data_IF_805636114007
#
_entry.id   IF_805636114007
#
_cell.length_a   1.000
_cell.length_b   1.000
_cell.length_c   1.000
_cell.angle_alpha   90.00
_cell.angle_beta   90.00
_cell.angle_gamma   90.00
#
_symmetry.space_group_name_H-M   'P 1'
#
loop_
_entity.id
_entity.type
_entity.pdbx_description
1 polymer ?
#
# COMPACT_ATOMS: atom_id res chain seq x y z
N UNK A 1 12.74 -8.06 -17.10
CA UNK A 1 13.57 -7.81 -17.90
C UNK A 1 15.06 -9.18 -17.21
N UNK A 2 14.91 -9.49 -18.10
CA UNK A 2 15.76 -10.61 -17.68
C UNK A 2 17.58 -10.02 -18.23
N UNK A 3 18.11 -9.46 -17.27
CA UNK A 3 19.61 -9.04 -17.83
C UNK A 3 20.38 -10.37 -17.84
N UNK A 4 20.84 -11.05 -18.71
CA UNK A 4 21.71 -11.84 -19.01
C UNK A 4 22.66 -10.84 -19.37
N UNK A 5 23.70 -11.15 -17.81
CA UNK A 5 25.04 -10.55 -17.91
C UNK A 5 26.01 -11.03 -19.25
N UNK A 6 25.92 -10.29 -20.52
CA UNK A 6 26.54 -10.86 -21.58
C UNK A 6 28.09 -11.70 -20.91
N UNK A 7 28.67 -12.35 -20.63
CA UNK A 7 30.31 -12.87 -20.31
C UNK A 7 30.43 -12.19 -21.09
N UNK A 8 31.65 -11.47 -20.59
CA UNK A 8 32.77 -10.83 -21.68
C UNK A 8 32.99 -10.84 -22.24
N UNK A 9 33.62 -10.44 -23.91
CA UNK A 9 34.54 -11.02 -24.78
C UNK A 9 36.27 -11.16 -24.14
N UNK A 10 36.17 -10.47 -22.75
CA UNK A 10 37.46 -10.74 -21.66
C UNK A 10 37.59 -12.00 -21.31
N UNK A 11 36.80 -12.94 -20.66
CA UNK A 11 36.90 -14.04 -19.76
C UNK A 11 37.17 -15.35 -21.15
N UNK A 12 36.68 -15.12 -22.49
CA UNK A 12 37.49 -16.17 -23.21
C UNK A 12 38.57 -15.85 -24.34
N UNK A 13 38.61 -14.04 -23.41
CA UNK A 13 40.39 -13.72 -24.21
C UNK A 13 41.18 -13.71 -23.11
N UNK A 14 41.39 -14.15 -21.89
CA UNK A 14 42.02 -14.56 -20.81
C UNK A 14 42.26 -16.09 -20.92
N UNK A 15 41.03 -16.50 -21.10
CA UNK A 15 41.31 -18.08 -21.17
C UNK A 15 42.59 -18.69 -22.27
N UNK A 16 42.59 -17.58 -23.63
CA UNK A 16 43.50 -17.79 -24.90
C UNK A 16 44.84 -17.51 -24.45
N UNK A 17 44.96 -16.24 -23.72
CA UNK A 17 46.38 -15.80 -23.90
C UNK A 17 47.11 -16.52 -22.33
N UNK A 18 46.08 -17.40 -21.57
CA UNK A 18 46.48 -18.17 -21.00
C UNK A 18 47.33 -19.42 -21.52
N UNK A 19 46.66 -19.54 -22.46
CA UNK A 19 46.92 -20.90 -23.69
C UNK A 19 48.36 -20.59 -24.39
N UNK A 20 48.01 -19.72 -24.90
CA UNK A 20 49.59 -18.94 -25.63
C UNK A 20 50.65 -18.58 -24.74
N UNK A 21 50.40 -18.06 -24.14
CA UNK A 21 51.64 -17.97 -22.93
C UNK A 21 51.90 -19.06 -22.60
N UNK A 22 51.18 -20.22 -21.99
CA UNK A 22 51.65 -22.14 -21.98
C UNK A 22 52.78 -22.19 -22.84
N UNK A 23 51.93 -22.07 -24.39
CA UNK A 23 52.87 -22.69 -25.55
C UNK A 23 54.13 -21.67 -25.98
N UNK A 24 54.45 -20.16 -25.55
CA UNK A 24 55.83 -19.72 -25.18
C UNK A 24 56.51 -19.89 -24.39
N UNK A 25 56.20 -20.49 -23.18
CA UNK A 25 57.15 -21.25 -21.69
C UNK A 25 57.75 -22.29 -22.46
N UNK A 26 57.10 -23.29 -23.10
CA UNK A 26 57.53 -24.32 -23.50
C UNK A 26 58.38 -24.64 -24.48
N UNK A 27 57.89 -23.10 -25.64
CA UNK A 27 58.52 -23.70 -26.51
C UNK A 27 60.19 -22.78 -26.35
N UNK A 28 60.44 -21.72 -25.41
CA UNK A 28 61.52 -21.73 -24.71
C UNK A 28 62.14 -22.33 -23.71
N UNK A 29 61.36 -23.04 -23.29
CA UNK A 29 61.74 -24.18 -21.98
C UNK A 29 62.91 -25.33 -23.55
N UNK A 30 62.04 -25.64 -24.70
CA UNK A 30 62.52 -26.79 -25.69
C UNK A 30 63.96 -25.49 -26.11
N UNK A 31 63.94 -24.65 -26.57
CA UNK A 31 65.07 -23.75 -27.34
C UNK A 31 65.90 -23.88 -26.69
N UNK A 32 65.82 -23.58 -25.13
CA UNK A 32 66.76 -23.51 -23.64
C UNK A 32 67.61 -25.37 -23.54
N UNK A 33 66.97 -26.15 -23.91
CA UNK A 33 67.38 -27.42 -24.00
C UNK A 33 68.07 -27.62 -25.29
N UNK A 34 67.68 -27.40 -26.41
CA UNK A 34 68.68 -27.69 -27.85
C UNK A 34 69.98 -26.87 -27.80
N UNK A 35 70.39 -26.18 -27.43
CA UNK A 35 71.32 -24.79 -27.22
C UNK A 35 72.31 -25.02 -25.88
N UNK A 36 72.52 -26.24 -25.22
CA UNK A 36 73.50 -26.82 -24.17
C UNK A 36 73.38 -25.23 -23.12
N UNK A 37 72.40 -25.02 -22.63
CA UNK A 37 72.56 -23.81 -22.11
C UNK A 37 73.70 -24.32 -20.70
N UNK A 38 74.30 -23.61 -19.65
CA UNK A 38 74.39 -23.76 -18.22
C UNK A 38 73.28 -24.35 -17.29
N UNK A 39 73.87 -25.54 -16.44
CA UNK A 39 72.61 -25.78 -15.24
C UNK A 39 71.96 -24.79 -14.84
N UNK A 40 72.82 -23.63 -14.21
CA UNK A 40 72.07 -22.36 -13.43
C UNK A 40 70.86 -21.72 -14.19
N UNK A 41 70.74 -21.60 -15.65
CA UNK A 41 69.98 -20.76 -16.70
C UNK A 41 69.02 -22.22 -16.88
N UNK A 42 68.63 -23.59 -16.90
CA UNK A 42 67.85 -24.20 -16.58
C UNK A 42 67.06 -24.54 -15.18
N UNK A 43 67.46 -24.13 -13.96
CA UNK A 43 67.24 -24.30 -13.41
C UNK A 43 66.43 -22.85 -13.03
N UNK A 44 67.06 -21.53 -13.49
CA UNK A 44 66.18 -20.47 -13.16
C UNK A 44 64.90 -20.66 -14.00
N UNK A 45 64.95 -21.26 -15.07
CA UNK A 45 63.63 -21.04 -15.92
C UNK A 45 62.68 -21.80 -15.54
N UNK A 46 63.16 -23.42 -14.83
CA UNK A 46 61.98 -23.85 -14.04
C UNK A 46 61.53 -23.72 -13.04
N UNK A 47 62.62 -22.33 -11.91
CA UNK A 47 61.40 -21.71 -10.96
C UNK A 47 60.81 -20.56 -11.96
N UNK A 48 60.78 -20.31 -12.84
CA UNK A 48 59.74 -19.10 -13.66
C UNK A 48 58.78 -19.35 -13.50
N UNK A 49 58.86 -21.26 -14.54
CA UNK A 49 57.87 -21.66 -15.14
C UNK A 49 56.77 -22.31 -13.57
N UNK A 50 57.17 -22.56 -12.71
CA UNK A 50 56.80 -22.85 -11.12
C UNK A 50 56.01 -21.85 -10.69
N UNK A 51 56.69 -20.44 -10.55
CA UNK A 51 56.08 -19.06 -10.25
C UNK A 51 54.73 -19.33 -11.09
N UNK A 52 54.99 -19.20 -12.53
CA UNK A 52 53.64 -19.08 -13.26
C UNK A 52 52.18 -19.73 -13.53
N UNK A 53 53.06 -21.16 -12.86
CA UNK A 53 51.87 -21.79 -12.93
C UNK A 53 50.82 -21.80 -11.59
N UNK A 54 51.43 -20.87 -10.04
CA UNK A 54 50.96 -20.60 -9.39
C UNK A 54 50.29 -19.21 -9.20
N UNK A 55 50.52 -18.68 -10.17
CA UNK A 55 49.67 -17.36 -10.63
C UNK A 55 48.82 -17.64 -11.12
N UNK A 56 49.11 -18.89 -12.52
CA UNK A 56 47.28 -19.30 -13.05
C UNK A 56 46.61 -19.89 -12.41
N UNK A 57 47.03 -20.60 -11.45
CA UNK A 57 46.07 -21.31 -10.53
C UNK A 57 45.18 -19.72 -9.73
N UNK A 58 46.51 -19.43 -8.82
CA UNK A 58 45.52 -18.16 -8.19
C UNK A 58 44.18 -17.47 -8.75
N UNK A 59 44.88 -16.72 -10.12
CA UNK A 59 44.12 -16.41 -11.05
C UNK A 59 42.80 -17.14 -11.32
N UNK A 60 42.68 -18.48 -11.64
CA UNK A 60 41.61 -19.52 -11.90
C UNK A 60 40.78 -19.51 -10.76
N UNK A 61 41.73 -19.62 -9.33
CA UNK A 61 40.95 -19.43 -8.40
C UNK A 61 40.15 -18.15 -7.87
N UNK A 62 40.61 -17.08 -8.26
CA UNK A 62 39.90 -15.46 -7.76
C UNK A 62 38.87 -15.81 -9.10
N UNK A 63 38.97 -15.58 -10.19
CA UNK A 63 38.07 -16.28 -11.35
C UNK A 63 36.39 -16.94 -10.50
N UNK A 64 36.65 -18.05 -10.09
CA UNK A 64 35.87 -19.04 -9.69
C UNK A 64 34.96 -18.23 -8.63
N UNK A 65 36.08 -17.69 -7.52
CA UNK A 65 35.35 -17.18 -6.19
C UNK A 65 34.57 -16.21 -6.84
N UNK A 66 34.86 -15.39 -7.47
CA UNK A 66 34.20 -13.99 -8.04
C UNK A 66 32.59 -14.45 -9.19
N UNK A 67 32.91 -15.53 -9.92
CA UNK A 67 31.87 -16.34 -10.47
C UNK A 67 30.71 -16.91 -9.45
N UNK A 68 31.21 -17.28 -8.30
CA UNK A 68 30.53 -17.50 -7.20
C UNK A 68 29.54 -16.71 -6.32
N UNK A 69 30.66 -15.44 -6.11
CA UNK A 69 30.02 -14.34 -5.28
C UNK A 69 29.10 -13.61 -6.16
N UNK A 70 29.19 -13.18 -7.45
CA UNK A 70 28.80 -12.22 -8.39
C UNK A 70 27.26 -12.82 -7.99
N UNK A 71 26.54 -14.02 -8.39
CA UNK A 71 25.01 -14.02 -8.30
C UNK A 71 24.66 -14.38 -7.07
N UNK A 72 25.15 -14.06 -5.79
CA UNK A 72 25.03 -13.91 -4.08
C UNK A 72 24.91 -12.12 -4.57
N UNK A 73 25.26 -11.60 -4.33
CA UNK A 73 25.11 -10.19 -4.70
C UNK A 73 24.37 -9.87 -5.39
N UNK A 74 24.14 -10.37 -6.29
CA UNK A 74 22.83 -9.94 -7.25
C UNK A 74 21.43 -10.28 -6.68
N UNK A 75 21.17 -11.30 -5.46
CA UNK A 75 20.64 -11.97 -4.90
C UNK A 75 20.16 -10.89 -3.81
N UNK A 76 21.24 -10.67 -3.30
CA UNK A 76 20.99 -9.96 -2.01
C UNK A 76 20.47 -8.52 -2.32
N UNK A 77 21.13 -7.66 -3.49
CA UNK A 77 20.31 -6.85 -4.22
C UNK A 77 19.10 -6.43 -4.51
N UNK A 78 18.27 -7.73 -4.78
CA UNK A 78 16.78 -8.05 -5.28
C UNK A 78 16.22 -7.99 -4.07
N UNK A 79 16.76 -8.90 -3.15
CA UNK A 79 15.92 -9.01 -1.70
C UNK A 79 15.81 -7.78 -1.23
N UNK A 80 16.93 -6.97 -1.01
CA UNK A 80 17.21 -5.90 -0.37
C UNK A 80 16.23 -4.67 -1.17
N UNK A 81 16.39 -4.73 -2.63
CA UNK A 81 14.89 -3.67 -3.14
C UNK A 81 13.89 -4.16 -2.88
N UNK A 82 13.25 -5.48 -2.75
CA UNK A 82 11.81 -6.02 -2.19
C UNK A 82 11.72 -5.88 -1.00
N UNK A 83 12.58 -5.54 0.20
CA UNK A 83 12.58 -5.52 1.50
C UNK A 83 12.24 -3.88 1.58
N UNK A 84 12.70 -3.11 0.79
CA UNK A 84 12.43 -1.41 1.01
C UNK A 84 11.55 -1.29 0.19
N UNK A 85 10.59 -1.97 -0.81
CA UNK A 85 9.48 -1.43 -1.35
C UNK A 85 7.78 -2.18 -0.26
N UNK A 86 8.21 -3.39 0.35
CA UNK A 86 7.61 -3.65 1.60
C UNK A 86 7.51 -3.08 2.69
N UNK A 87 8.57 -2.21 3.02
CA UNK A 87 8.64 -1.39 4.02
C UNK A 87 7.71 0.06 3.95
N UNK A 88 8.05 0.39 2.64
CA UNK A 88 7.65 1.47 2.54
C UNK A 88 5.81 1.45 2.15
N UNK A 89 5.78 0.26 1.94
CA UNK A 89 4.41 0.17 1.74
C UNK A 89 3.29 -0.44 3.61
N UNK A 90 3.82 -1.15 4.45
CA UNK A 90 3.88 -1.21 5.53
C UNK A 90 3.74 0.16 6.30
N UNK A 91 4.70 1.60 6.19
CA UNK A 91 4.96 2.57 6.34
C UNK A 91 3.85 3.49 5.96
N UNK A 92 3.17 2.95 5.04
CA UNK A 92 1.74 3.86 4.56
C UNK A 92 0.54 3.08 5.29
N UNK A 93 0.61 1.63 5.34
CA UNK A 93 -0.17 0.94 6.23
C UNK A 93 -0.59 1.94 7.84
N UNK A 94 0.44 1.92 8.26
CA UNK A 94 0.85 2.23 9.82
C UNK A 94 0.05 3.55 10.09
N UNK A 95 0.16 4.11 9.15
CA UNK A 95 0.07 5.77 8.80
C UNK A 95 -1.41 5.93 8.68
N UNK A 96 -2.34 5.03 7.74
CA UNK A 96 -3.62 5.02 7.68
C UNK A 96 -4.11 4.43 8.81
N UNK A 97 -3.74 3.67 9.52
CA UNK A 97 -4.21 2.95 10.50
C UNK A 97 -4.25 3.77 12.09
N UNK A 98 -3.27 4.62 11.98
CA UNK A 98 -2.67 5.89 12.82
C UNK A 98 -4.23 6.78 12.51
N UNK A 99 -4.42 7.01 11.67
CA UNK A 99 -5.55 8.20 11.38
C UNK A 99 -6.66 7.62 11.41
N UNK A 100 -6.76 6.35 11.20
CA UNK A 100 -7.97 5.56 10.95
C UNK A 100 -8.45 6.07 12.91
N UNK A 101 -7.70 5.18 13.50
CA UNK A 101 -7.73 5.15 15.09
C UNK A 101 -8.24 6.31 15.94
N UNK A 102 -7.65 7.35 14.86
CA UNK A 102 -7.48 8.50 15.82
C UNK A 102 -9.07 9.28 15.43
N UNK A 103 -9.24 9.14 14.14
CA UNK A 103 -10.34 10.12 14.00
C UNK A 103 -11.80 8.80 13.96
N UNK A 104 -11.73 8.21 14.75
CA UNK A 104 -12.96 6.69 14.39
C UNK A 104 -14.10 7.00 15.62
N UNK A 105 -13.78 7.46 16.83
CA UNK A 105 -14.64 8.12 17.55
C UNK A 105 -15.30 9.69 16.99
N UNK A 106 -14.38 10.23 16.13
CA UNK A 106 -14.88 11.02 15.73
C UNK A 106 -16.30 10.93 14.80
N UNK A 107 -16.03 9.73 13.52
CA UNK A 107 -16.68 9.22 12.62
C UNK A 107 -18.24 8.78 13.58
N UNK A 108 -17.49 7.97 14.75
CA UNK A 108 -18.73 7.58 15.37
C UNK A 108 -20.16 8.69 16.22
N UNK A 109 -19.62 9.64 16.95
CA UNK A 109 -19.72 10.98 16.90
C UNK A 109 -20.61 11.19 16.02
N UNK A 110 -20.03 11.63 14.84
CA UNK A 110 -21.12 12.13 13.42
C UNK A 110 -22.31 11.17 13.07
N UNK A 111 -21.57 9.46 13.03
CA UNK A 111 -22.79 8.69 12.49
C UNK A 111 -24.08 8.57 13.83
N UNK A 112 -23.83 9.42 14.96
CA UNK A 112 -24.63 9.45 16.09
C UNK A 112 -25.36 10.31 16.33
N UNK A 113 -24.84 11.32 15.55
CA UNK A 113 -25.65 12.81 15.30
C UNK A 113 -26.73 12.80 14.18
N UNK A 114 -26.17 11.97 13.10
CA UNK A 114 -26.95 11.95 11.95
C UNK A 114 -28.11 10.69 12.09
N UNK A 115 -28.01 9.83 12.95
CA UNK A 115 -29.07 8.74 13.43
C UNK A 115 -30.30 9.62 14.24
N UNK A 116 -29.53 10.53 15.15
CA UNK A 116 -30.79 11.14 16.17
C UNK A 116 -31.61 12.13 14.93
N UNK A 117 -30.65 12.71 13.94
CA UNK A 117 -31.40 13.40 13.09
C UNK A 117 -32.80 13.05 12.49
N UNK A 118 -32.50 11.87 12.07
CA UNK A 118 -33.38 10.85 11.14
C UNK A 118 -34.13 10.12 11.75
N UNK A 119 -33.69 9.74 13.76
CA UNK A 119 -34.86 9.28 14.86
C UNK A 119 -34.61 8.08 14.16
N UNK A 120 -33.68 7.29 13.97
CA UNK A 120 -33.94 6.00 14.05
C UNK A 120 -33.18 5.73 15.36
N UNK A 121 -33.33 4.13 15.80
CA UNK A 121 -33.36 3.81 17.02
C UNK A 121 -31.23 3.52 17.15
N UNK A 122 -30.96 3.16 15.98
CA UNK A 122 -29.63 2.72 16.46
C UNK A 122 -28.05 3.31 15.56
N UNK A 123 -27.42 3.23 15.57
CA UNK A 123 -25.72 3.66 14.40
C UNK A 123 -25.82 2.22 14.08
N UNK A 124 -26.11 0.98 14.34
CA UNK A 124 -25.94 -0.21 14.06
C UNK A 124 -26.94 -0.87 12.98
N UNK A 125 -27.87 -0.65 13.30
CA UNK A 125 -29.29 -0.66 12.92
C UNK A 125 -29.44 0.35 11.39
N UNK A 126 -29.29 1.00 11.62
CA UNK A 126 -28.64 2.60 10.30
C UNK A 126 -27.72 2.02 9.49
N UNK A 127 -26.91 1.08 9.97
CA UNK A 127 -26.12 0.66 8.69
C UNK A 127 -26.74 -0.62 8.43
N UNK A 128 -26.92 -1.73 9.41
CA UNK A 128 -27.55 -2.75 8.49
C UNK A 128 -28.50 -2.33 7.30
N UNK A 129 -29.40 -1.21 7.63
CA UNK A 129 -30.05 -0.76 6.74
C UNK A 129 -29.60 -0.37 5.23
N UNK A 130 -28.40 -0.07 5.72
CA UNK A 130 -27.36 0.66 4.71
C UNK A 130 -27.01 -0.38 3.82
N UNK A 131 -26.82 -1.81 4.20
CA UNK A 131 -26.39 -2.72 3.41
C UNK A 131 -27.20 -3.61 2.64
N UNK A 132 -28.64 -3.50 3.17
CA UNK A 132 -29.77 -3.97 2.64
C UNK A 132 -30.25 -3.42 1.38
N UNK A 133 -30.13 -1.90 2.07
CA UNK A 133 -30.81 -1.16 0.46
C UNK A 133 -29.36 -1.12 -0.89
N UNK A 134 -28.70 -1.81 -0.47
CA UNK A 134 -27.22 -1.42 -1.50
C UNK A 134 -26.82 -0.15 -1.65
N UNK A 135 -26.45 0.01 -0.66
CA UNK A 135 -25.78 1.85 -0.65
C UNK A 135 -24.20 1.54 -0.55
N UNK A 136 -23.49 -0.04 -0.43
CA UNK A 136 -22.74 0.04 -0.89
C UNK A 136 -21.99 -1.07 -2.08
N UNK A 137 -22.70 -1.41 -2.67
CA UNK A 137 -22.38 -1.73 -4.05
C UNK A 137 -22.12 -0.57 -5.33
N UNK A 138 -20.96 -1.12 -5.41
CA UNK A 138 -19.94 -0.44 -6.74
C UNK A 138 -21.26 -0.03 -7.72
N UNK A 139 -21.25 1.22 -8.47
CA UNK A 139 -21.76 1.02 -9.18
C UNK A 139 -21.17 0.48 -10.41
N UNK A 140 -21.31 -0.47 -10.27
CA UNK A 140 -20.91 -1.56 -11.46
C UNK A 140 -22.37 -1.39 -12.26
N UNK A 141 -21.25 -0.96 -14.18
CA UNK A 141 -22.32 -1.08 -15.45
C UNK A 141 -23.69 -1.43 -14.76
N UNK A 142 -24.73 -0.61 -15.13
CA UNK A 142 -26.27 -0.85 -15.53
C UNK A 142 -25.86 -1.33 -16.82
N UNK A 143 -26.04 -2.82 -16.83
CA UNK A 143 -26.81 -3.29 -18.16
C UNK A 143 -28.20 -2.89 -17.97
N UNK A 144 -28.80 -2.53 -18.86
CA UNK A 144 -30.54 -2.21 -18.43
C UNK A 144 -31.05 -3.56 -19.75
N UNK A 145 -31.19 -4.46 -18.56
CA UNK A 145 -31.73 -6.00 -18.67
C UNK A 145 -33.15 -5.24 -18.61
N UNK A 146 -33.96 -5.29 -19.86
CA UNK A 146 -35.17 -4.88 -20.56
C UNK A 146 -35.72 -6.60 -19.72
N UNK A 147 -36.17 -6.59 -18.48
CA UNK A 147 -36.91 -7.31 -18.27
C UNK A 147 -38.72 -8.02 -19.33
N UNK A 148 -38.14 -8.67 -20.68
CA UNK A 148 -39.56 -9.69 -21.06
C UNK A 148 -39.49 -10.39 -20.20
N UNK A 149 -40.61 -10.77 -19.40
CA UNK A 149 -41.24 -12.20 -19.24
C UNK A 149 -42.00 -11.85 -18.15
N UNK A 150 -43.51 -11.77 -18.97
CA UNK A 150 -44.50 -11.69 -18.81
C UNK A 150 -45.00 -13.36 -17.98
N UNK A 151 -45.16 -13.85 -16.79
CA UNK A 151 -45.52 -14.74 -16.00
C UNK A 151 -46.60 -14.75 -15.29
N UNK A 152 -47.72 -14.48 -14.65
CA UNK A 152 -49.06 -14.28 -13.73
C UNK A 152 -47.98 -14.84 -12.20
N UNK A 153 -48.16 -13.86 -11.43
CA UNK A 153 -48.59 -14.25 -10.02
C UNK A 153 -49.05 -13.00 -9.46
N UNK A 154 -50.54 -12.88 -10.02
CA UNK A 154 -50.64 -11.32 -8.79
C UNK A 154 -51.00 -12.10 -7.57
N UNK A 155 -50.10 -12.03 -6.36
CA UNK A 155 -49.97 -11.45 -5.19
C UNK A 155 -48.56 -11.26 -4.22
N UNK A 156 -47.74 -10.57 -5.17
CA UNK A 156 -46.54 -9.86 -4.37
C UNK A 156 -45.95 -8.83 -4.76
N UNK A 157 -47.12 -8.26 -5.48
CA UNK A 157 -46.56 -6.66 -5.90
C UNK A 157 -46.37 -5.90 -4.55
N UNK A 158 -47.90 -5.55 -4.14
CA UNK A 158 -47.83 -4.98 -2.77
C UNK A 158 -47.22 -4.77 -2.07
N UNK A 159 -46.00 -5.76 -1.30
CA UNK A 159 -44.89 -5.67 -0.66
C UNK A 159 -43.70 -5.50 -1.44
N UNK A 160 -43.11 -5.45 -2.58
CA UNK A 160 -41.77 -5.16 -3.13
C UNK A 160 -41.70 -3.28 -3.16
N UNK A 161 -43.10 -2.73 -3.95
CA UNK A 161 -43.42 -1.30 -4.21
C UNK A 161 -43.26 -0.57 -2.15
N UNK A 162 -43.66 -1.19 -1.81
CA UNK A 162 -43.78 -0.56 -0.04
C UNK A 162 -42.37 -0.99 0.16
N UNK A 163 -41.30 -1.41 0.28
CA UNK A 163 -39.93 -1.88 0.70
C UNK A 163 -39.66 -0.78 -0.58
N UNK A 164 -38.98 -0.89 -1.49
CA UNK A 164 -38.59 0.45 -2.36
C UNK A 164 -38.83 1.58 -1.75
N UNK A 165 -39.82 2.36 -1.77
CA UNK A 165 -40.53 3.52 -1.25
C UNK A 165 -39.28 3.96 -0.30
N UNK A 166 -39.64 2.63 1.26
CA UNK A 166 -39.16 2.78 2.22
C UNK A 166 -37.76 2.69 2.76
N UNK A 167 -37.19 2.62 1.31
CA UNK A 167 -35.65 2.52 1.05
C UNK A 167 -35.05 4.01 0.36
N UNK A 168 -35.79 4.58 -0.53
CA UNK A 168 -35.53 5.94 -0.84
C UNK A 168 -35.84 6.91 -0.20
N UNK A 169 -36.80 7.18 0.58
CA UNK A 169 -36.98 7.80 1.82
C UNK A 169 -36.01 7.79 2.87
N UNK A 170 -35.36 6.57 3.03
CA UNK A 170 -33.68 6.50 4.19
C UNK A 170 -33.16 7.79 3.71
N UNK A 171 -32.56 7.04 2.05
CA UNK A 171 -31.69 7.41 1.13
C UNK A 171 -31.15 9.45 0.91
N UNK A 172 -33.18 9.48 0.79
CA UNK A 172 -33.41 11.25 0.62
C UNK A 172 -32.83 11.79 2.23
N UNK A 173 -33.62 11.40 3.34
CA UNK A 173 -33.36 11.68 4.27
C UNK A 173 -31.99 12.19 5.00
N UNK A 174 -31.38 10.76 4.52
CA UNK A 174 -29.34 10.94 4.66
C UNK A 174 -29.20 12.51 3.83
N UNK A 175 -29.23 12.33 2.01
CA UNK A 175 -28.70 13.17 1.16
C UNK A 175 -29.12 14.29 1.98
N UNK A 176 -30.81 14.98 2.56
CA UNK A 176 -31.12 16.30 3.06
C UNK A 176 -30.47 16.43 4.30
N UNK A 177 -29.73 15.58 5.30
CA UNK A 177 -29.13 16.24 6.28
C UNK A 177 -27.69 16.24 5.66
N UNK A 178 -27.16 15.51 5.20
CA UNK A 178 -25.57 15.77 4.52
C UNK A 178 -25.48 16.98 4.17
N UNK A 179 -26.60 17.23 3.35
CA UNK A 179 -26.36 18.51 2.12
C UNK A 179 -26.19 20.23 2.62
N UNK A 180 -26.95 19.83 4.08
CA UNK A 180 -26.67 20.84 5.03
C UNK A 180 -25.50 21.20 5.77
N UNK A 181 -24.73 20.09 5.78
CA UNK A 181 -22.91 20.34 5.49
C UNK A 181 -22.22 20.38 4.62
N UNK A 182 -22.39 20.64 3.74
CA UNK A 182 -21.82 20.22 2.35
C UNK A 182 -21.20 19.02 2.21
N UNK A 183 -21.84 18.14 2.72
CA UNK A 183 -21.47 16.59 2.49
C UNK A 183 -21.88 15.67 1.54
N UNK A 184 -21.62 14.74 0.58
CA UNK A 184 -22.07 13.98 -0.31
C UNK A 184 -22.65 12.54 0.09
N UNK A 185 -23.11 11.76 -0.44
CA UNK A 185 -23.02 10.18 -0.16
C UNK A 185 -21.83 9.63 -0.28
N UNK A 186 -20.79 10.11 -1.22
CA UNK A 186 -19.79 9.68 -1.63
C UNK A 186 -18.87 9.71 -0.56
N UNK A 187 -18.80 11.36 0.18
CA UNK A 187 -17.78 11.19 1.41
C UNK A 187 -18.31 10.75 2.29
N UNK A 188 -20.30 10.31 2.93
CA UNK A 188 -20.38 9.50 3.89
C UNK A 188 -19.33 7.94 3.70
N UNK A 189 -19.65 7.24 2.57
CA UNK A 189 -19.52 6.01 2.19
C UNK A 189 -17.84 6.00 2.65
N UNK A 190 -17.01 6.96 2.30
CA UNK A 190 -15.55 7.14 3.02
C UNK A 190 -15.76 6.98 4.53
N UNK A 191 -16.27 7.79 4.71
CA UNK A 191 -16.28 7.66 6.40
C UNK A 191 -16.88 6.59 6.83
N UNK A 192 -17.86 6.00 6.16
CA UNK A 192 -18.03 4.05 7.10
C UNK A 192 -17.40 3.41 6.44
N UNK A 193 -16.60 3.40 5.16
CA UNK A 193 -15.47 2.51 5.28
C UNK A 193 -14.30 2.46 5.66
N UNK A 194 -14.09 4.01 6.41
CA UNK A 194 -13.00 4.16 7.50
C UNK A 194 -13.45 3.33 8.85
N UNK A 195 -14.57 4.13 9.26
CA UNK A 195 -15.48 2.67 10.39
C UNK A 195 -14.50 1.70 10.77
N UNK A 196 -15.12 0.91 9.37
CA UNK A 196 -14.67 -0.38 9.13
C UNK A 196 -13.71 -0.98 8.99
N UNK A 197 -12.73 -0.08 8.59
CA UNK A 197 -11.24 -0.42 8.45
C UNK A 197 -10.08 -0.15 9.89
N UNK A 198 -11.03 0.42 10.73
CA UNK A 198 -10.31 1.11 11.96
C UNK A 198 -10.41 0.47 12.65
N UNK A 199 -9.40 -0.09 13.79
CA UNK A 199 -9.31 -0.97 14.77
C UNK A 199 -9.93 -0.21 15.79
N UNK A 200 -11.10 -1.46 16.62
CA UNK A 200 -12.12 -1.51 17.91
C UNK A 200 -11.65 -1.19 18.74
N UNK A 201 -10.04 -1.85 18.99
CA UNK A 201 -9.27 -1.30 20.02
C UNK A 201 -8.66 0.06 20.58
N UNK A 202 -8.77 0.83 19.44
CA UNK A 202 -7.98 1.61 19.60
C UNK A 202 -8.99 3.05 19.50
N UNK A 203 -8.74 3.81 20.51
CA UNK A 203 -9.89 4.99 20.58
C UNK A 203 -8.96 6.71 20.49
N UNK A 204 -9.60 7.57 20.84
CA UNK A 204 -8.72 9.19 20.37
C UNK A 204 -8.59 9.00 21.74
N UNK A 205 -6.83 9.37 22.03
CA UNK A 205 -6.43 9.31 22.67
C UNK A 205 -6.76 11.07 23.66
N UNK A 206 -7.20 11.63 23.25
CA UNK A 206 -7.98 12.90 24.14
C UNK A 206 -9.42 12.72 23.98
N UNK A 207 -9.85 12.24 24.79
CA UNK A 207 -11.44 12.56 24.93
C UNK A 207 -12.15 13.53 25.02
N UNK A 208 -11.09 14.30 25.77
CA UNK A 208 -11.42 15.91 25.82
C UNK A 208 -11.43 17.12 24.62
N UNK A 209 -10.96 16.93 23.35
CA UNK A 209 -10.80 16.87 22.60
C UNK A 209 -11.74 17.96 22.02
N UNK A 210 -12.17 19.25 21.49
CA UNK A 210 -13.20 19.60 20.69
C UNK A 210 -13.04 18.96 19.23
N UNK A 211 -14.11 19.30 18.26
CA UNK A 211 -14.22 18.64 16.95
C UNK A 211 -13.51 19.90 16.61
N UNK A 212 -13.42 21.00 16.76
CA UNK A 212 -12.25 22.44 16.36
C UNK A 212 -10.94 22.05 16.20
N UNK A 213 -10.77 21.68 17.09
CA UNK A 213 -9.17 20.58 17.61
C UNK A 213 -8.83 19.89 16.46
N UNK A 214 -9.64 19.07 16.45
CA UNK A 214 -9.47 17.96 15.33
C UNK A 214 -9.13 18.03 14.07
N UNK A 215 -10.09 19.17 14.13
CA UNK A 215 -10.04 20.28 12.11
C UNK A 215 -8.72 20.27 12.15
N UNK A 216 -8.32 21.29 13.15
CA UNK A 216 -6.74 21.82 13.25
C UNK A 216 -5.66 20.88 13.13
N UNK A 217 -6.22 19.58 13.90
CA UNK A 217 -4.82 18.74 14.41
C UNK A 217 -4.86 17.93 12.56
N UNK A 218 -5.77 17.97 12.50
CA UNK A 218 -5.96 17.07 11.27
C UNK A 218 -5.34 17.78 9.67
N UNK A 219 -5.60 19.17 9.52
CA UNK A 219 -5.10 20.10 8.48
C UNK A 219 -3.72 19.95 8.76
N UNK A 220 -3.17 19.73 9.86
CA UNK A 220 -1.61 20.00 10.20
C UNK A 220 -0.60 18.53 9.93
N UNK A 221 -1.59 17.42 10.23
CA UNK A 221 -1.36 16.24 9.38
C UNK A 221 -0.72 15.64 8.17
N UNK A 222 0.22 15.51 8.12
CA UNK A 222 1.00 14.78 6.98
C UNK A 222 0.16 13.74 6.60
N UNK A 223 -0.89 13.55 5.87
CA UNK A 223 -1.42 12.56 4.87
C UNK A 223 -0.43 12.51 3.94
N UNK A 224 0.01 10.91 3.34
CA UNK A 224 0.68 10.49 2.05
C UNK A 224 -0.73 10.38 1.11
N UNK A 225 -0.37 11.12 0.21
CA UNK A 225 -0.95 11.20 -1.25
C UNK A 225 -2.18 10.06 -1.50
N UNK A 226 -1.85 8.25 -1.44
CA UNK A 226 -2.43 7.73 -1.66
C UNK A 226 -3.55 7.45 -0.77
N UNK A 227 -3.95 8.12 0.69
CA UNK A 227 -4.67 8.41 1.70
C UNK A 227 -5.35 9.77 1.49
N UNK A 228 -4.90 10.64 1.12
CA UNK A 228 -5.55 12.04 0.98
C UNK A 228 -6.75 12.32 1.06
N UNK A 229 -7.51 11.28 0.14
CA UNK A 229 -8.94 10.96 -0.25
C UNK A 229 -9.92 11.15 1.15
N UNK A 230 -9.03 10.95 2.46
CA UNK A 230 -9.94 10.53 3.83
C UNK A 230 -9.71 12.02 4.04
N UNK A 231 -9.33 12.82 3.53
CA UNK A 231 -9.35 14.44 4.66
C UNK A 231 -10.57 14.96 4.32
N UNK A 232 -10.95 14.98 3.27
CA UNK A 232 -11.96 16.18 3.04
C UNK A 232 -13.64 15.67 3.76
N UNK A 233 -13.47 14.32 3.64
CA UNK A 233 -14.50 13.88 4.12
C UNK A 233 -15.11 13.79 5.81
N UNK A 234 -13.67 13.86 6.26
CA UNK A 234 -13.30 13.95 7.76
C UNK A 234 -13.12 15.40 8.03
N UNK A 235 -12.89 16.64 7.82
CA UNK A 235 -13.07 17.82 7.56
C UNK A 235 -14.77 17.96 7.83
N UNK A 236 -15.17 17.45 6.73
CA UNK A 236 -16.97 17.83 6.84
C UNK A 236 -17.37 17.41 7.73
N UNK A 237 -17.36 16.25 8.18
CA UNK A 237 -17.95 15.57 9.30
C UNK A 237 -17.96 16.11 10.76
N UNK A 238 -16.55 16.71 11.40
CA UNK A 238 -15.65 17.42 12.37
C UNK A 238 -16.42 18.93 12.39
N UNK A 239 -16.96 19.48 11.39
CA UNK A 239 -17.18 20.65 10.93
C UNK A 239 -18.30 20.81 11.14
N UNK A 240 -19.26 19.53 10.60
CA UNK A 240 -20.71 19.13 11.11
C UNK A 240 -21.16 18.99 12.44
N UNK A 241 -20.17 18.68 13.23
CA UNK A 241 -20.66 18.17 14.55
C UNK A 241 -19.98 19.55 15.48
N UNK A 242 -19.23 20.54 15.34
CA UNK A 242 -19.23 21.74 15.64
C UNK A 242 -20.38 22.33 15.56
N UNK A 243 -21.13 22.84 14.82
CA UNK A 243 -21.76 23.55 14.17
C UNK A 243 -23.27 22.74 15.32
N UNK A 244 -23.37 21.32 14.96
CA UNK A 244 -24.49 20.83 16.02
C UNK A 244 -24.62 20.60 17.14
N UNK A 245 -23.10 20.92 17.86
CA UNK A 245 -22.81 21.00 19.35
C UNK A 245 -23.14 22.53 19.73
N UNK A 246 -22.88 23.21 18.76
CA UNK A 246 -23.42 24.59 19.44
C UNK A 246 -24.65 25.33 19.01
N UNK A 247 -25.59 24.69 18.19
CA UNK A 247 -26.87 24.76 18.05
C UNK A 247 -27.53 23.76 18.95
N UNK A 248 -27.32 22.97 19.49
CA UNK A 248 -27.74 22.15 20.77
C UNK A 248 -27.64 23.09 22.17
N UNK A 249 -26.65 24.46 22.33
CA UNK A 249 -26.14 24.59 23.57
C UNK A 249 -26.72 25.55 23.63
N UNK A 250 -27.00 26.51 22.59
CA UNK A 250 -27.88 27.30 21.82
C UNK A 250 -29.50 27.18 22.53
N UNK A 251 -30.20 26.39 22.09
CA UNK A 251 -31.16 25.87 21.92
C UNK A 251 -31.40 25.80 23.91
N UNK A 252 -30.40 24.86 24.05
CA UNK A 252 -30.90 24.92 25.91
C UNK A 252 -30.45 25.73 26.58
N UNK A 253 -30.13 27.09 26.40
CA UNK A 253 -30.13 28.07 26.65
C UNK A 253 -31.08 28.92 27.16
N UNK A 254 -31.70 28.89 25.66
CA UNK A 254 -32.98 29.45 25.25
C UNK A 254 -34.15 28.69 26.28
N UNK A 255 -33.98 27.31 26.28
CA UNK A 255 -35.42 26.86 27.26
C UNK A 255 -35.39 26.89 28.52
N UNK A 256 -33.74 27.07 28.97
CA UNK A 256 -33.76 27.85 30.55
C UNK A 256 -33.91 28.62 30.91
N UNK A 257 -34.24 29.82 30.21
CA UNK A 257 -34.94 31.50 29.98
C UNK A 257 -36.20 31.46 30.10
N UNK A 258 -36.77 30.48 29.59
CA UNK A 258 -37.94 30.47 29.32
C UNK A 258 -39.05 29.89 30.48
N UNK A 259 -38.56 28.71 31.16
CA UNK A 259 -38.89 28.14 32.73
C UNK A 259 -38.17 28.66 33.77
#
# INVERSE_FOLDING_TARGET
MENKVKRSSYDKNMGNDIKEYKKLLQAVSTHIRDNKPNRKCVKKVGKLEGITNKIHEGVEQQINETNTFIPIAEQHLNLTKQLQKDLEAIQTQVRLMNILCEYRDWIGDFLREVVQKMRLKSVDEFIQTLYTIGFFEEDGEQEDEQKNEVIENEELEDEEDEEQQGDDEILTNLKNILQKVDMTLSDFKVLLKMRDLSNSRFHRADSSQKPKEAEIKLDKTKVPEEIAYIKPPLKKSLHALGLWRHNKKLRNKRNKRQS
#
